data_IF_182674526496
#
_entry.id   IF_182674526496
#
_cell.length_a   1.000
_cell.length_b   1.000
_cell.length_c   1.000
_cell.angle_alpha   90.00
_cell.angle_beta   90.00
_cell.angle_gamma   90.00
#
_symmetry.space_group_name_H-M   'P 1'
#
loop_
_entity.id
_entity.type
_entity.pdbx_description
1 polymer ?
#
# COMPACT_ATOMS: atom_id res chain seq x y z
N UNK A 1 24.59 -23.13 2.07
CA UNK A 1 23.61 -22.27 2.25
C UNK A 1 22.80 -21.94 1.02
N UNK A 2 21.74 -22.02 0.97
CA UNK A 2 20.74 -21.15 0.02
C UNK A 2 20.87 -19.64 -0.08
N UNK A 3 22.05 -18.77 -0.69
CA UNK A 3 21.96 -17.87 -0.95
C UNK A 3 21.03 -16.79 -1.35
N UNK A 4 20.12 -15.90 -0.84
CA UNK A 4 19.40 -15.05 -1.39
C UNK A 4 20.40 -14.13 -2.31
N UNK A 5 20.38 -14.15 -3.89
CA UNK A 5 20.82 -12.83 -4.35
C UNK A 5 20.35 -11.63 -4.30
N UNK A 6 21.27 -10.55 -3.37
CA UNK A 6 20.51 -9.26 -3.48
C UNK A 6 20.70 -8.27 -4.85
N UNK A 7 19.54 -7.88 -5.13
CA UNK A 7 19.39 -6.85 -6.33
C UNK A 7 18.82 -6.02 -5.85
N UNK A 8 19.69 -4.67 -6.34
CA UNK A 8 19.76 -3.50 -5.57
C UNK A 8 19.25 -2.64 -7.48
N UNK A 9 18.08 -1.61 -6.60
CA UNK A 9 17.49 -1.01 -7.74
C UNK A 9 18.02 0.17 -7.77
N UNK A 10 17.85 1.19 -8.96
CA UNK A 10 18.53 2.16 -9.14
C UNK A 10 17.73 3.73 -8.55
N UNK A 11 18.53 4.10 -7.04
CA UNK A 11 17.76 5.13 -6.55
C UNK A 11 16.44 6.02 -7.12
N UNK A 12 15.77 6.20 -6.98
CA UNK A 12 14.34 7.36 -7.31
C UNK A 12 14.05 6.45 -8.61
N UNK A 13 13.85 5.07 -9.07
CA UNK A 13 12.97 4.25 -9.78
C UNK A 13 12.01 4.31 -9.50
N UNK A 14 11.24 4.62 -8.92
CA UNK A 14 9.59 4.07 -8.31
C UNK A 14 8.86 2.76 -9.19
N UNK A 15 8.76 3.02 -10.38
CA UNK A 15 8.49 1.92 -11.64
C UNK A 15 9.25 0.26 -11.09
N UNK A 16 10.54 0.52 -10.73
CA UNK A 16 10.51 -0.90 -10.71
C UNK A 16 10.11 -1.25 -9.18
N UNK A 17 9.69 -0.50 -8.17
CA UNK A 17 9.24 -1.08 -6.96
C UNK A 17 7.89 -0.60 -6.73
N UNK A 18 6.81 -0.13 -7.49
CA UNK A 18 5.86 0.59 -7.53
C UNK A 18 4.87 -0.74 -6.55
N UNK A 19 5.16 -2.34 -7.08
CA UNK A 19 4.15 -3.12 -6.39
C UNK A 19 4.41 -3.24 -5.12
N UNK A 20 5.62 -3.20 -4.58
CA UNK A 20 6.00 -3.31 -3.16
C UNK A 20 5.32 -1.69 -2.75
N UNK A 21 5.89 -0.70 -3.04
CA UNK A 21 5.20 1.13 -2.53
C UNK A 21 4.12 1.09 -2.63
N UNK A 22 3.11 0.12 -3.31
CA UNK A 22 1.90 0.23 -3.76
C UNK A 22 1.04 -1.00 -2.17
N UNK A 23 1.37 -1.84 -2.11
CA UNK A 23 1.43 -3.05 -0.72
C UNK A 23 1.31 -2.61 0.13
N UNK A 24 2.46 -1.52 0.66
CA UNK A 24 3.00 -0.89 1.62
C UNK A 24 2.15 0.06 2.00
N UNK A 25 2.13 1.31 1.18
CA UNK A 25 1.06 2.09 1.33
C UNK A 25 -0.59 1.89 1.78
N UNK A 26 -0.91 0.97 1.05
CA UNK A 26 -2.13 -0.39 1.39
C UNK A 26 -2.25 -0.47 2.80
N UNK A 27 -1.28 -1.03 3.38
CA UNK A 27 -1.22 -1.68 4.25
C UNK A 27 -1.40 -0.47 5.95
N UNK A 28 -0.61 0.90 5.46
CA UNK A 28 -0.56 1.43 6.25
C UNK A 28 -1.65 2.21 6.44
N UNK A 29 -2.30 2.88 5.26
CA UNK A 29 -3.51 3.08 5.25
C UNK A 29 -4.40 2.54 6.37
N UNK A 30 -4.93 0.89 6.03
CA UNK A 30 -5.61 -0.35 6.40
C UNK A 30 -5.55 -0.31 8.23
N UNK A 31 -4.36 0.40 8.10
CA UNK A 31 -3.82 0.53 9.52
C UNK A 31 -4.37 1.81 10.78
N UNK A 32 -4.04 3.12 9.59
CA UNK A 32 -4.41 3.71 10.12
C UNK A 32 -6.57 4.00 10.00
N UNK A 33 -6.77 3.35 9.66
CA UNK A 33 -8.02 3.70 9.17
C UNK A 33 -8.98 2.80 10.21
N UNK A 34 -8.27 1.91 10.59
CA UNK A 34 -8.99 0.55 11.85
C UNK A 34 -8.60 1.05 13.25
N UNK A 35 -7.63 1.94 13.33
CA UNK A 35 -7.29 2.82 14.60
C UNK A 35 -8.38 4.01 14.62
N UNK A 36 -8.27 4.52 13.63
CA UNK A 36 -9.51 5.44 13.24
C UNK A 36 -10.96 5.46 13.76
N UNK A 37 -11.21 4.44 13.01
CA UNK A 37 -13.03 3.76 13.56
C UNK A 37 -12.95 3.08 14.47
N UNK A 38 -11.94 2.74 15.31
CA UNK A 38 -12.24 2.03 16.65
C UNK A 38 -11.97 2.89 17.63
N UNK A 39 -11.61 3.99 17.08
CA UNK A 39 -10.82 4.98 18.38
C UNK A 39 -9.97 4.55 19.53
N UNK A 40 -9.25 3.89 19.19
CA UNK A 40 -7.86 3.45 19.29
C UNK A 40 -6.68 3.93 19.78
N UNK A 41 -6.07 4.42 21.21
CA UNK A 41 -4.60 5.06 20.95
C UNK A 41 -3.50 4.12 20.38
N UNK A 42 -2.84 5.12 19.48
CA UNK A 42 -1.81 4.71 18.78
C UNK A 42 -0.79 3.88 19.47
N UNK A 43 -0.76 3.28 20.51
CA UNK A 43 -0.16 2.48 21.11
C UNK A 43 -0.40 1.54 20.68
N UNK A 44 -1.72 1.19 20.07
CA UNK A 44 -2.11 -0.09 19.62
C UNK A 44 -2.00 -0.24 17.96
N UNK A 45 -0.88 0.59 17.27
CA UNK A 45 -0.42 0.72 15.74
C UNK A 45 0.31 -0.75 15.58
N UNK A 46 1.00 -1.56 16.51
CA UNK A 46 1.69 -2.84 16.23
C UNK A 46 0.43 -3.69 15.50
N UNK A 47 -0.74 -3.27 16.82
CA UNK A 47 -2.13 -4.77 16.31
C UNK A 47 -2.62 -4.29 15.35
N UNK A 48 -2.67 -3.55 14.98
CA UNK A 48 -3.81 -2.81 13.94
C UNK A 48 -2.92 -3.08 12.33
N UNK A 49 -1.25 -2.58 12.36
CA UNK A 49 -0.55 -3.50 11.18
C UNK A 49 -0.50 -4.97 11.15
N UNK A 50 -0.72 -5.71 12.23
CA UNK A 50 -1.07 -7.19 12.01
C UNK A 50 -2.16 -7.49 11.64
N UNK A 51 -3.02 -6.98 12.14
CA UNK A 51 -4.49 -6.91 11.60
C UNK A 51 -4.80 -6.45 10.19
N UNK A 52 -4.15 -5.56 9.82
CA UNK A 52 -4.70 -5.06 8.50
C UNK A 52 -3.52 -6.31 7.59
N UNK A 53 -2.51 -6.23 7.98
CA UNK A 53 -1.45 -7.70 7.07
C UNK A 53 -2.30 -8.79 7.33
N UNK A 54 -2.87 -9.21 8.04
CA UNK A 54 -3.56 -10.61 8.06
C UNK A 54 -5.23 -10.77 7.24
N UNK A 55 -5.81 -9.59 7.91
CA UNK A 55 -7.20 -9.26 6.06
C UNK A 55 -6.62 -9.10 5.24
N UNK A 56 -5.35 -8.56 4.59
CA UNK A 56 -5.13 -8.30 3.26
C UNK A 56 -4.74 -9.65 2.34
N UNK A 57 -3.42 -10.33 3.50
CA UNK A 57 -3.32 -11.31 2.90
C UNK A 57 -4.38 -12.77 2.52
N UNK A 58 -5.22 -12.97 3.30
CA UNK A 58 -6.71 -13.31 3.37
C UNK A 58 -7.46 -13.06 2.50
N UNK A 59 -7.28 -12.09 1.90
CA UNK A 59 -8.29 -11.28 0.70
C UNK A 59 -8.35 -11.81 -0.45
N UNK A 60 -9.09 -11.71 -1.48
CA UNK A 60 -9.25 -11.93 -2.82
C UNK A 60 -8.62 -10.98 -3.55
N UNK A 61 -7.49 -11.10 -4.60
CA UNK A 61 -7.10 -10.39 -5.16
C UNK A 61 -8.64 -10.02 -6.11
N UNK A 62 -9.38 -9.18 -6.87
CA UNK A 62 -10.39 -8.69 -7.30
C UNK A 62 -10.34 -7.71 -8.66
N UNK A 63 -10.69 -8.49 -9.55
CA UNK A 63 -10.35 -7.56 -10.93
C UNK A 63 -11.82 -6.78 -11.17
N UNK A 64 -12.23 -5.78 -11.03
CA UNK A 64 -13.17 -5.11 -11.58
C UNK A 64 -14.13 -5.50 -12.94
N UNK A 65 -15.04 -6.10 -13.37
CA UNK A 65 -15.37 -6.54 -14.60
C UNK A 65 -16.85 -5.43 -15.28
N UNK A 66 -17.34 -4.71 -14.31
CA UNK A 66 -18.29 -4.29 -14.61
C UNK A 66 -19.60 -3.57 -13.87
N UNK A 67 -20.11 -3.09 -13.86
CA UNK A 67 -22.00 -2.95 -13.04
C UNK A 67 -22.61 -3.71 -13.91
N UNK A 68 -23.67 -4.38 -13.45
CA UNK A 68 -25.21 -4.85 -13.09
C UNK A 68 -25.93 -3.71 -12.96
N UNK A 69 -26.42 -3.10 -14.38
CA UNK A 69 -27.90 -2.28 -14.00
C UNK A 69 -29.06 -3.02 -13.57
N UNK A 70 -29.33 -4.36 -14.01
CA UNK A 70 -30.52 -5.60 -13.56
C UNK A 70 -30.40 -5.51 -12.38
N UNK A 71 -29.40 -6.10 -11.17
CA UNK A 71 -29.18 -6.46 -10.58
C UNK A 71 -28.58 -5.37 -9.67
N UNK A 72 -28.38 -3.88 -9.86
CA UNK A 72 -27.89 -2.70 -9.27
C UNK A 72 -26.57 -3.99 -8.20
N UNK A 73 -25.60 -4.15 -8.78
CA UNK A 73 -24.57 -4.83 -8.56
C UNK A 73 -22.96 -4.85 -9.13
N UNK A 74 -21.63 -4.48 -8.09
CA UNK A 74 -20.40 -4.69 -9.28
C UNK A 74 -20.16 -6.06 -9.25
N UNK A 75 -19.93 -6.51 -10.12
CA UNK A 75 -19.06 -7.86 -11.11
C UNK A 75 -17.40 -7.52 -10.32
N UNK A 76 -17.29 -8.36 -10.11
CA UNK A 76 -15.59 -8.37 -9.29
C UNK A 76 -15.19 -10.30 -9.69
N UNK A 77 -14.07 -10.28 -10.53
CA UNK A 77 -13.92 -11.30 -10.89
C UNK A 77 -12.38 -11.94 -9.94
N UNK A 78 -12.76 -13.33 -9.61
CA UNK A 78 -11.61 -13.30 -8.40
C UNK A 78 -10.50 -14.13 -9.42
N UNK A 79 -9.38 -13.84 -9.03
CA UNK A 79 -8.42 -14.64 -9.89
C UNK A 79 -8.10 -15.78 -9.33
N UNK A 80 -8.64 -16.05 -8.00
CA UNK A 80 -7.38 -17.36 -7.61
C UNK A 80 -9.08 -18.29 -7.20
N UNK A 81 -10.08 -17.77 -7.86
CA UNK A 81 -11.46 -18.72 -8.01
C UNK A 81 -11.42 -19.31 -9.34
N UNK A 82 -11.64 -18.43 -10.08
CA UNK A 82 -11.99 -18.18 -11.38
C UNK A 82 -13.12 -17.61 -11.95
N UNK A 83 -13.84 -17.17 -10.42
CA UNK A 83 -15.41 -17.12 -11.13
C UNK A 83 -16.55 -15.49 -10.71
N UNK A 84 -16.47 -15.23 -11.07
CA UNK A 84 -17.25 -13.79 -11.02
C UNK A 84 -17.95 -13.83 -10.24
N UNK A 85 -17.56 -12.86 -9.04
CA UNK A 85 -18.70 -12.61 -7.92
C UNK A 85 -19.70 -11.28 -7.70
N UNK A 86 -20.68 -11.35 -7.44
CA UNK A 86 -21.90 -10.11 -7.84
C UNK A 86 -21.61 -9.58 -6.08
N UNK A 87 -21.27 -8.64 -5.84
CA UNK A 87 -21.69 -7.86 -4.49
C UNK A 87 -23.16 -7.26 -5.01
N UNK A 88 -23.93 -7.87 -4.02
CA UNK A 88 -25.29 -7.67 -3.79
C UNK A 88 -25.02 -6.62 -2.62
N UNK A 89 -26.28 -5.53 -2.52
CA UNK A 89 -26.24 -4.93 -1.10
C UNK A 89 -24.98 -3.75 -0.77
N UNK A 90 -24.48 -3.30 -1.39
CA UNK A 90 -22.99 -2.05 -1.23
C UNK A 90 -24.33 -0.64 -0.83
N UNK A 91 -24.44 -0.61 0.59
CA UNK A 91 -24.98 1.14 0.64
C UNK A 91 -23.81 1.94 0.47
N UNK A 92 -24.11 2.60 -0.28
CA UNK A 92 -23.25 3.62 -0.86
C UNK A 92 -23.74 5.30 0.46
N UNK A 93 -22.60 4.99 1.60
CA UNK A 93 -22.94 6.52 2.07
C UNK A 93 -22.60 7.91 1.08
N UNK A 94 -23.18 8.05 0.41
CA UNK A 94 -23.39 9.22 -0.86
C UNK A 94 -23.96 10.49 0.07
N UNK A 95 -24.59 10.29 1.04
CA UNK A 95 -25.34 11.42 1.50
C UNK A 95 -25.09 11.78 2.76
N UNK A 96 -24.07 10.68 3.40
CA UNK A 96 -23.31 10.69 4.39
C UNK A 96 -22.04 11.91 4.46
N UNK A 97 -22.06 13.44 4.76
CA UNK A 97 -21.34 14.06 4.40
C UNK A 97 -20.10 13.86 4.74
N UNK A 98 -18.70 13.73 3.94
CA UNK A 98 -17.47 13.67 4.59
C UNK A 98 -16.96 14.73 5.57
N UNK A 99 -17.51 14.27 7.17
CA UNK A 99 -17.20 14.86 8.20
C UNK A 99 -15.62 14.60 7.73
N UNK A 100 -15.05 16.51 7.97
CA UNK A 100 -13.89 16.27 8.28
C UNK A 100 -13.30 15.57 9.70
N UNK A 101 -12.94 14.43 9.74
CA UNK A 101 -12.84 13.88 10.91
C UNK A 101 -12.71 14.57 11.87
N UNK A 102 -13.09 14.97 13.40
CA UNK A 102 -12.65 14.75 14.47
C UNK A 102 -11.33 13.78 15.25
N UNK A 103 -10.56 12.98 13.73
CA UNK A 103 -9.62 12.50 14.19
C UNK A 103 -8.48 13.39 14.60
N UNK A 104 -7.37 12.83 15.41
CA UNK A 104 -6.08 13.50 15.74
C UNK A 104 -5.80 13.89 14.60
N UNK A 105 -4.87 15.10 14.51
CA UNK A 105 -3.97 15.63 13.62
C UNK A 105 -2.82 14.89 13.21
N UNK A 106 -2.77 13.91 14.15
CA UNK A 106 -1.36 12.88 13.85
C UNK A 106 -1.43 11.93 13.00
N UNK A 107 -3.28 11.63 12.90
CA UNK A 107 -3.56 10.09 12.08
C UNK A 107 -2.96 10.65 10.47
N UNK A 108 -2.87 12.17 9.74
CA UNK A 108 -2.62 12.66 8.81
C UNK A 108 -1.10 13.26 9.17
N UNK A 109 -0.67 13.19 9.81
CA UNK A 109 0.77 13.59 10.15
C UNK A 109 1.68 12.20 9.83
N UNK A 110 2.47 12.06 8.82
CA UNK A 110 3.52 11.40 8.78
C UNK A 110 4.75 11.48 9.75
N UNK A 111 5.28 12.75 9.55
CA UNK A 111 6.28 13.52 10.51
C UNK A 111 6.00 12.40 12.24
N UNK A 112 4.67 12.98 12.55
CA UNK A 112 4.46 12.28 13.89
C UNK A 112 4.39 10.84 14.06
N UNK A 113 4.16 10.67 13.53
CA UNK A 113 3.72 9.01 13.14
C UNK A 113 5.24 8.30 13.20
N UNK A 114 6.24 8.84 12.47
CA UNK A 114 7.61 8.42 12.33
C UNK A 114 8.12 8.53 13.39
N UNK A 115 8.09 9.94 13.90
CA UNK A 115 8.36 9.99 15.48
C UNK A 115 8.09 8.82 16.60
N UNK A 116 6.94 9.05 16.86
CA UNK A 116 6.20 7.87 17.45
C UNK A 116 6.56 6.77 17.60
N UNK A 117 7.32 6.06 16.49
CA UNK A 117 7.71 4.82 15.74
C UNK A 117 9.03 4.66 16.29
N UNK A 118 9.76 5.82 16.73
CA UNK A 118 11.11 5.81 16.39
C UNK A 118 11.74 5.43 15.23
N UNK A 119 11.52 5.54 14.28
CA UNK A 119 12.04 4.79 12.70
C UNK A 119 12.87 6.28 11.93
N UNK A 120 13.42 5.90 12.10
CA UNK A 120 14.89 6.69 11.25
C UNK A 120 15.18 6.74 9.94
N UNK A 121 14.08 7.88 9.48
CA UNK A 121 14.02 8.21 8.08
C UNK A 121 15.17 8.29 7.34
N UNK A 122 15.73 7.09 6.34
CA UNK A 122 16.81 7.33 5.46
C UNK A 122 16.71 8.87 4.77
N UNK A 123 17.63 9.65 4.99
CA UNK A 123 18.30 10.35 3.78
C UNK A 123 18.57 10.16 3.03
N UNK A 124 17.92 10.00 1.53
CA UNK A 124 18.54 9.56 0.37
C UNK A 124 19.23 10.46 0.14
N UNK A 125 20.68 10.67 0.41
CA UNK A 125 22.08 11.23 0.09
C UNK A 125 21.96 11.14 -1.56
N UNK A 126 22.11 12.45 -2.29
CA UNK A 126 22.84 12.61 -3.56
C UNK A 126 23.91 12.06 -4.43
N UNK A 127 24.13 10.92 -4.10
CA UNK A 127 25.58 10.65 -5.06
C UNK A 127 25.56 10.21 -6.38
N UNK A 128 26.20 11.82 -7.19
CA UNK A 128 26.32 11.40 -8.58
C UNK A 128 27.20 10.26 -9.30
N UNK A 129 26.63 9.49 -9.52
CA UNK A 129 27.46 8.45 -10.64
C UNK A 129 28.25 8.74 -11.29
N UNK A 130 29.48 9.51 -11.20
CA UNK A 130 30.53 9.33 -12.27
C UNK A 130 31.19 7.90 -12.58
N UNK A 131 30.43 7.46 -13.57
CA UNK A 131 31.08 6.34 -14.35
C UNK A 131 30.06 5.81 -15.54
N UNK A 132 29.64 6.77 -16.87
CA UNK A 132 28.79 6.04 -17.53
C UNK A 132 30.23 5.88 -18.70
N UNK A 133 30.19 5.03 -19.12
CA UNK A 133 30.65 3.95 -20.64
C UNK A 133 31.94 4.95 -21.25
N UNK A 134 33.42 3.96 -21.15
CA UNK A 134 33.70 4.01 -22.39
C UNK A 134 34.29 2.71 -22.62
N UNK A 135 33.64 2.02 -24.23
CA UNK A 135 33.80 0.19 -24.46
C UNK A 135 35.26 0.93 -25.71
N UNK A 136 35.99 0.96 -25.58
CA UNK A 136 37.30 1.58 -26.62
C UNK A 136 37.67 -0.44 -27.23
N UNK A 137 36.52 -0.79 -28.13
CA UNK A 137 37.67 -1.91 -29.15
C UNK A 137 38.69 -0.98 -30.29
N UNK A 138 39.77 -2.01 -29.63
CA UNK A 138 40.89 -1.81 -31.04
C UNK A 138 41.77 -2.91 -30.62
N UNK A 139 41.69 -3.34 -32.25
CA UNK A 139 42.27 -4.70 -32.53
C UNK A 139 43.60 -4.32 -32.75
N UNK A 140 44.35 -5.57 -32.25
CA UNK A 140 45.66 -5.33 -33.31
C UNK A 140 46.69 -6.86 -33.05
#
# INVERSE_FOLDING_TARGET
MKGIKREFNVARTPQHNGIAERKNKTLIEAARTMLADSLLPISFWAKAVNTACYVQNKADEGVLVGYSVSSKAFRVFNSRTGIVQKTLHINFLENQPNVAGNGPTWLFDIDTLTQSMNYQAVVAGNQPNSSACIQEHLDA
#
